data_IF_474972135942
#
_entry.id   IF_474972135942
#
_cell.length_a   1.000
_cell.length_b   1.000
_cell.length_c   1.000
_cell.angle_alpha   90.00
_cell.angle_beta   90.00
_cell.angle_gamma   90.00
#
_symmetry.space_group_name_H-M   'P 1'
#
loop_
_entity.id
_entity.type
_entity.pdbx_description
1 polymer ?
#
# COMPACT_ATOMS: atom_id res chain seq x y z
N UNK A 1 -3.68 8.38 12.87
CA UNK A 1 -4.21 6.44 13.16
C UNK A 1 -4.16 6.74 14.90
N UNK A 2 -5.20 5.87 15.49
CA UNK A 2 -5.62 5.59 16.42
C UNK A 2 -4.56 4.35 17.34
N UNK A 3 -3.96 4.82 18.21
CA UNK A 3 -3.16 3.96 18.94
C UNK A 3 -3.39 2.84 19.24
N UNK A 4 -5.00 3.17 19.97
CA UNK A 4 -5.38 1.79 20.60
C UNK A 4 -6.60 0.56 20.12
N UNK A 5 -6.70 1.01 18.82
CA UNK A 5 -7.16 0.63 17.67
C UNK A 5 -6.86 -0.28 16.75
N UNK A 6 -5.54 0.54 16.36
CA UNK A 6 -5.04 0.24 15.04
C UNK A 6 -3.42 -0.60 15.24
N UNK A 7 -3.27 -0.74 16.82
CA UNK A 7 -1.69 -1.38 16.72
C UNK A 7 -2.38 -2.78 17.78
N UNK A 8 -2.12 -3.76 17.50
CA UNK A 8 -2.57 -4.82 18.13
C UNK A 8 -1.38 -6.17 18.28
N UNK A 9 -1.31 -7.14 20.28
CA UNK A 9 -0.22 -7.67 19.36
C UNK A 9 -0.27 -9.00 18.95
N UNK A 10 0.22 -9.97 18.64
CA UNK A 10 0.51 -10.90 17.55
C UNK A 10 -0.63 -12.29 18.14
N UNK A 11 -0.24 -11.54 19.99
CA UNK A 11 -1.64 -13.10 20.44
C UNK A 11 -3.32 -12.69 20.18
N UNK A 12 -3.09 -11.46 20.32
CA UNK A 12 -4.73 -10.95 19.61
C UNK A 12 -5.07 -11.32 17.99
N UNK A 13 -4.10 -11.38 17.56
CA UNK A 13 -4.28 -11.79 16.22
C UNK A 13 -4.46 -13.55 16.04
N UNK A 14 -3.77 -14.14 16.62
CA UNK A 14 -3.61 -15.90 16.91
C UNK A 14 -5.54 -15.85 17.55
N UNK A 15 -5.49 -15.57 18.08
CA UNK A 15 -6.74 -15.62 19.33
C UNK A 15 -8.20 -14.93 18.70
N UNK A 16 -8.20 -13.73 17.88
CA UNK A 16 -9.63 -13.15 17.16
C UNK A 16 -9.08 -12.69 15.80
N UNK A 17 -8.56 -13.61 15.04
CA UNK A 17 -8.43 -13.43 13.62
C UNK A 17 -9.45 -12.60 12.57
N UNK A 18 -10.98 -13.53 12.66
CA UNK A 18 -12.04 -13.44 11.95
C UNK A 18 -12.62 -11.68 12.54
N UNK A 19 -12.04 -11.38 13.89
CA UNK A 19 -12.57 -10.24 14.24
C UNK A 19 -11.72 -9.24 13.49
N UNK A 20 -10.37 -9.31 13.51
CA UNK A 20 -9.75 -7.79 13.21
C UNK A 20 -9.72 -7.51 11.62
N UNK A 21 -10.19 -9.14 11.45
CA UNK A 21 -10.11 -8.94 9.88
C UNK A 21 -11.38 -8.20 9.15
N UNK A 22 -12.20 -8.24 10.14
CA UNK A 22 -13.64 -7.82 9.79
C UNK A 22 -13.61 -5.96 10.28
N UNK A 23 -12.63 -5.90 11.18
CA UNK A 23 -12.32 -4.23 11.46
C UNK A 23 -12.11 -3.67 10.68
N UNK A 24 -10.75 -4.06 10.39
CA UNK A 24 -9.49 -4.00 9.28
C UNK A 24 -10.79 -3.48 7.46
N UNK A 25 -11.57 -4.45 7.46
CA UNK A 25 -12.33 -4.54 6.18
C UNK A 25 -13.69 -3.31 6.24
N UNK A 26 -14.23 -3.34 7.31
CA UNK A 26 -14.95 -2.27 7.60
C UNK A 26 -14.19 -0.99 7.32
N UNK A 27 -12.75 -0.28 8.46
CA UNK A 27 -12.54 0.56 8.69
C UNK A 27 -11.86 1.04 7.74
N UNK A 28 -11.24 0.38 6.91
CA UNK A 28 -10.34 0.73 6.01
C UNK A 28 -8.69 1.28 6.55
N UNK A 29 -8.47 1.00 7.62
CA UNK A 29 -7.22 1.17 8.30
C UNK A 29 -6.39 0.18 8.79
N UNK A 30 -4.88 0.55 8.35
CA UNK A 30 -4.39 -0.66 8.74
C UNK A 30 -3.85 -1.17 10.12
N UNK A 31 -3.92 -2.31 10.59
CA UNK A 31 -3.09 -2.61 11.86
C UNK A 31 -1.77 -2.99 12.26
N UNK A 32 -0.95 -2.46 12.77
CA UNK A 32 0.56 -2.75 13.09
C UNK A 32 0.42 -3.97 14.43
N UNK A 33 1.13 -5.23 14.07
CA UNK A 33 0.64 -6.26 14.46
C UNK A 33 1.98 -6.16 15.49
N UNK A 34 2.51 -6.21 16.57
CA UNK A 34 3.61 -6.21 17.44
C UNK A 34 3.90 -7.50 17.79
N UNK A 35 4.96 -7.82 18.00
CA UNK A 35 5.51 -9.14 18.80
C UNK A 35 6.56 -8.66 19.90
N UNK A 36 6.62 -8.88 21.08
CA UNK A 36 7.66 -8.25 22.35
C UNK A 36 7.75 -6.71 22.37
N UNK A 37 6.66 -6.05 21.81
CA UNK A 37 6.55 -4.72 21.60
C UNK A 37 7.02 -4.28 20.51
N UNK A 38 7.41 -4.73 19.52
CA UNK A 38 8.18 -4.34 18.03
C UNK A 38 7.16 -4.49 17.29
N UNK A 39 6.93 -3.46 16.39
CA UNK A 39 5.89 -4.13 15.03
C UNK A 39 7.04 -4.81 14.19
N UNK A 40 5.64 -6.05 13.88
CA UNK A 40 6.39 -7.34 13.38
C UNK A 40 5.72 -6.89 11.07
N UNK A 41 4.50 -6.40 11.68
CA UNK A 41 3.47 -6.75 10.71
C UNK A 41 2.71 -5.82 10.96
N UNK A 42 2.20 -5.01 9.44
CA UNK A 42 0.95 -4.40 8.71
C UNK A 42 -0.23 -5.40 8.24
N UNK A 43 -1.79 -5.33 8.57
CA UNK A 43 -2.42 -5.58 8.00
C UNK A 43 -2.76 -4.67 7.34
N UNK A 44 -3.85 -4.95 6.50
CA UNK A 44 -4.49 -3.74 5.28
C UNK A 44 -5.69 -4.70 4.53
N UNK A 45 -6.08 -4.00 4.13
CA UNK A 45 -7.52 -4.79 3.41
C UNK A 45 -6.77 -4.58 1.96
N UNK A 46 -7.56 -5.50 1.11
CA UNK A 46 -7.09 -5.62 -0.79
C UNK A 46 -7.27 -4.43 -1.27
N UNK A 47 -8.69 -3.40 -0.61
CA UNK A 47 -8.89 -2.36 -1.46
C UNK A 47 -7.95 -1.03 -1.03
N UNK A 48 -7.69 -1.21 0.16
CA UNK A 48 -7.26 0.24 0.31
C UNK A 48 -5.13 0.13 -0.28
N UNK A 49 -4.62 -1.38 0.01
CA UNK A 49 -3.62 -1.93 -0.67
C UNK A 49 -3.42 -1.43 -1.92
N UNK A 50 -4.71 -2.05 -2.89
CA UNK A 50 -4.27 -1.65 -4.55
C UNK A 50 -4.58 0.13 -4.54
N UNK A 51 -5.41 0.67 -4.26
CA UNK A 51 -5.00 2.13 -4.26
C UNK A 51 -4.10 2.74 -3.33
N UNK A 52 -3.47 2.32 -2.86
CA UNK A 52 -1.92 2.52 -2.11
C UNK A 52 -0.58 2.30 -3.15
N UNK A 53 -1.41 0.97 -4.44
CA UNK A 53 -0.09 1.05 -4.98
C UNK A 53 -0.60 1.65 -6.31
N UNK A 54 -1.97 2.25 -6.20
CA UNK A 54 -2.22 2.88 -7.73
C UNK A 54 -1.58 4.80 -7.29
N UNK A 55 -1.47 4.90 -6.18
CA UNK A 55 -1.17 6.26 -5.65
C UNK A 55 0.29 6.17 -5.92
N UNK A 56 1.00 5.38 -5.72
CA UNK A 56 2.36 5.23 -5.65
C UNK A 56 2.99 5.36 -7.23
N UNK A 57 2.57 4.26 -7.59
CA UNK A 57 2.63 4.39 -9.31
C UNK A 57 1.99 5.65 -10.05
N UNK A 58 1.00 6.27 -9.71
CA UNK A 58 0.94 7.90 -9.86
C UNK A 58 2.00 8.95 -9.95
N UNK A 59 2.92 8.62 -8.29
CA UNK A 59 3.69 9.88 -8.62
C UNK A 59 4.62 9.01 -9.17
N UNK A 60 4.97 7.86 -9.60
CA UNK A 60 6.39 7.54 -10.44
C UNK A 60 5.77 8.12 -11.87
N UNK A 61 4.78 8.03 -12.05
CA UNK A 61 4.61 8.50 -13.47
C UNK A 61 4.95 10.26 -13.56
N UNK A 62 4.36 10.73 -12.82
CA UNK A 62 4.56 12.42 -12.31
C UNK A 62 6.07 12.79 -12.23
N UNK A 63 7.07 11.72 -11.62
CA UNK A 63 7.87 12.03 -11.62
C UNK A 63 9.01 11.48 -13.26
N UNK A 64 8.60 10.73 -13.63
CA UNK A 64 9.38 10.48 -14.52
C UNK A 64 8.24 11.17 -15.53
N UNK A 65 7.57 11.71 -15.65
CA UNK A 65 7.12 12.87 -16.90
C UNK A 65 7.84 14.66 -16.46
N UNK A 66 8.36 14.88 -15.23
CA UNK A 66 9.33 15.53 -15.12
C UNK A 66 10.40 15.42 -15.56
N UNK A 67 11.05 14.60 -15.82
CA UNK A 67 12.44 14.03 -16.05
C UNK A 67 12.21 14.25 -17.33
N UNK A 68 11.66 13.98 -18.13
CA UNK A 68 11.40 13.68 -19.40
C UNK A 68 11.57 14.78 -20.14
N UNK A 69 10.38 15.90 -19.76
CA UNK A 69 10.78 17.42 -19.91
C UNK A 69 11.83 17.93 -19.93
N UNK A 70 12.18 17.89 -18.58
CA UNK A 70 13.59 18.64 -18.53
C UNK A 70 14.71 18.28 -19.81
N UNK A 71 15.07 16.73 -19.82
CA UNK A 71 15.77 16.52 -20.83
C UNK A 71 15.32 16.41 -21.79
N UNK A 72 14.38 17.24 -22.42
CA UNK A 72 13.26 17.29 -23.87
C UNK A 72 13.38 15.66 -24.07
N UNK A 73 13.16 14.51 -23.67
CA UNK A 73 12.74 13.46 -23.76
C UNK A 73 11.40 13.23 -23.47
N UNK A 74 10.32 13.57 -24.29
CA UNK A 74 8.73 13.51 -24.27
C UNK A 74 8.40 11.92 -24.42
N UNK A 75 8.24 11.38 -23.24
CA UNK A 75 7.38 10.00 -23.67
C UNK A 75 6.00 10.38 -23.69
N UNK A 76 4.76 9.30 -24.54
CA UNK A 76 3.45 9.41 -24.07
C UNK A 76 3.19 8.92 -23.01
N UNK A 77 1.74 9.60 -22.34
CA UNK A 77 1.53 9.51 -21.22
C UNK A 77 1.06 7.84 -20.72
N UNK A 78 0.62 7.48 -22.16
CA UNK A 78 0.26 5.82 -22.35
C UNK A 78 1.47 4.79 -22.16
N UNK A 79 2.39 5.12 -23.09
CA UNK A 79 3.79 4.27 -22.64
C UNK A 79 3.89 4.29 -21.35
N UNK A 80 4.70 5.54 -20.47
CA UNK A 80 4.64 5.56 -18.89
C UNK A 80 4.19 4.87 -18.48
N UNK A 81 2.64 4.87 -18.26
CA UNK A 81 1.78 4.19 -17.74
C UNK A 81 1.91 2.72 -17.59
N UNK A 82 1.88 2.36 -19.12
CA UNK A 82 1.99 1.18 -19.21
C UNK A 82 3.26 0.18 -18.99
N UNK A 83 4.67 0.83 -18.99
CA UNK A 83 5.60 0.52 -18.57
C UNK A 83 5.62 0.60 -16.91
N UNK A 84 5.16 1.57 -15.87
CA UNK A 84 4.67 1.49 -14.45
C UNK A 84 3.81 0.41 -14.14
N UNK A 85 2.43 -0.17 -14.88
CA UNK A 85 1.71 -1.05 -14.99
C UNK A 85 2.10 -2.17 -14.86
N UNK A 86 3.34 -2.75 -16.04
CA UNK A 86 3.98 -4.31 -16.25
C UNK A 86 5.06 -4.42 -15.05
N UNK A 87 5.37 -3.10 -14.55
CA UNK A 87 6.39 -3.52 -13.31
C UNK A 87 5.80 -3.46 -12.21
N UNK A 88 4.62 -3.26 -12.01
CA UNK A 88 3.82 -3.54 -11.07
C UNK A 88 3.20 -5.09 -11.17
N UNK A 89 2.91 -5.47 -11.87
CA UNK A 89 2.61 -7.24 -12.64
C UNK A 89 3.36 -7.97 -12.02
N UNK A 90 4.22 -8.06 -12.18
CA UNK A 90 5.91 -8.38 -12.69
C UNK A 90 6.39 -8.71 -10.84
N UNK A 91 5.93 -7.74 -10.08
CA UNK A 91 6.18 -7.98 -8.97
C UNK A 91 5.19 -8.37 -7.71
N UNK A 92 3.86 -8.21 -8.42
CA UNK A 92 2.76 -9.03 -7.87
C UNK A 92 2.31 -9.66 -8.80
#
# INVERSE_FOLDING_TARGET
MNITSDIKPVTYLKSKAADLLNQINETHRPVIITQNGEPRAVLQDPESYENMRNAIGMLKLISQGEIDVRNGRVKSHKDVFNDIENSLKEKF
#
